data_IF_481522990660
#
_entry.id   IF_481522990660
#
_cell.length_a   1.000
_cell.length_b   1.000
_cell.length_c   1.000
_cell.angle_alpha   90.00
_cell.angle_beta   90.00
_cell.angle_gamma   90.00
#
_symmetry.space_group_name_H-M   'P 1'
#
loop_
_entity.id
_entity.type
_entity.pdbx_description
1 polymer ?
#
# COMPACT_ATOMS: atom_id res chain seq x y z
N UNK A 1 19.61 4.96 -16.06
CA UNK A 1 18.53 5.90 -15.73
C UNK A 1 18.09 7.05 -16.08
N UNK A 2 18.93 8.42 -15.93
CA UNK A 2 18.53 9.42 -16.58
C UNK A 2 18.08 9.87 -17.81
N UNK A 3 19.40 9.14 -19.12
CA UNK A 3 19.36 9.05 -20.68
C UNK A 3 17.82 7.96 -20.67
N UNK A 4 17.08 7.44 -19.85
CA UNK A 4 16.35 6.37 -20.55
C UNK A 4 14.91 6.75 -19.98
N UNK A 5 15.03 8.06 -19.19
CA UNK A 5 13.63 8.89 -18.40
C UNK A 5 13.74 9.56 -19.39
N UNK A 6 14.60 10.37 -20.00
CA UNK A 6 14.86 11.62 -20.97
C UNK A 6 14.41 10.83 -21.74
N UNK A 7 14.75 9.86 -22.82
CA UNK A 7 13.90 9.05 -23.56
C UNK A 7 12.19 8.92 -23.98
N UNK A 8 11.67 9.06 -22.70
CA UNK A 8 10.17 8.75 -22.23
C UNK A 8 9.53 9.97 -23.00
N UNK A 9 8.83 9.65 -24.32
CA UNK A 9 8.26 10.81 -25.29
C UNK A 9 7.00 10.76 -24.79
N UNK A 10 6.41 11.99 -23.64
CA UNK A 10 4.62 12.28 -23.74
C UNK A 10 4.00 13.04 -24.42
N UNK A 11 2.82 12.44 -25.15
CA UNK A 11 1.84 13.66 -25.98
C UNK A 11 1.78 14.86 -25.63
N UNK A 12 1.16 15.90 -26.16
CA UNK A 12 1.09 17.09 -25.56
C UNK A 12 0.54 17.36 -24.25
N UNK A 13 -0.73 16.60 -24.32
CA UNK A 13 -1.70 16.24 -23.41
C UNK A 13 -0.92 15.88 -22.26
N UNK A 14 -0.25 14.89 -22.13
CA UNK A 14 0.59 14.11 -20.84
C UNK A 14 1.35 14.83 -20.53
N UNK A 15 2.01 15.73 -21.13
CA UNK A 15 2.75 17.09 -20.54
C UNK A 15 1.86 17.96 -19.96
N UNK A 16 1.17 18.05 -20.37
CA UNK A 16 -0.25 19.54 -19.62
C UNK A 16 -0.48 19.18 -18.46
N UNK A 17 -1.03 17.71 -18.04
CA UNK A 17 -1.25 16.94 -17.28
C UNK A 17 -0.40 16.85 -16.27
N UNK A 18 1.03 16.57 -16.78
CA UNK A 18 1.81 16.31 -15.90
C UNK A 18 2.42 17.74 -15.18
N UNK A 19 2.43 18.66 -16.06
CA UNK A 19 2.41 20.30 -15.54
C UNK A 19 1.51 20.24 -14.54
N UNK A 20 0.42 20.35 -14.85
CA UNK A 20 -0.96 20.53 -13.86
C UNK A 20 -0.38 20.05 -12.27
N UNK A 21 0.11 18.21 -12.19
CA UNK A 21 0.35 17.84 -11.01
C UNK A 21 1.36 18.74 -10.15
N UNK A 22 2.39 19.05 -11.19
CA UNK A 22 3.63 19.90 -10.61
C UNK A 22 3.14 21.49 -10.25
N UNK A 23 1.98 22.11 -10.86
CA UNK A 23 2.01 23.43 -10.61
C UNK A 23 0.84 23.54 -9.28
N UNK A 24 0.03 22.65 -9.53
CA UNK A 24 -1.46 21.65 -8.73
C UNK A 24 -0.38 21.63 -7.24
N UNK A 25 -1.26 20.33 -6.96
CA UNK A 25 -0.86 19.54 -5.57
C UNK A 25 -0.15 18.33 -5.99
N UNK A 26 0.59 18.03 -6.88
CA UNK A 26 1.22 16.77 -6.89
C UNK A 26 2.91 16.76 -6.85
N UNK A 27 3.27 16.04 -6.15
CA UNK A 27 4.64 15.72 -6.01
C UNK A 27 5.38 15.22 -7.16
N UNK A 28 5.90 16.29 -7.83
CA UNK A 28 7.02 15.63 -9.07
C UNK A 28 8.22 14.78 -8.57
N UNK A 29 8.12 15.17 -7.34
CA UNK A 29 9.64 14.29 -6.45
C UNK A 29 8.75 12.91 -6.62
N UNK A 30 8.04 12.83 -6.00
CA UNK A 30 7.23 11.50 -5.71
C UNK A 30 6.87 10.42 -7.38
N UNK A 31 6.62 11.21 -8.23
CA UNK A 31 6.19 11.05 -9.66
C UNK A 31 7.58 10.70 -9.97
N UNK A 32 8.99 11.37 -9.99
CA UNK A 32 9.90 10.91 -10.39
C UNK A 32 10.27 10.30 -10.29
N UNK A 33 10.59 9.59 -8.09
CA UNK A 33 11.45 8.51 -7.70
C UNK A 33 9.98 7.14 -7.99
N UNK A 34 9.25 7.34 -8.03
CA UNK A 34 8.40 6.45 -8.29
C UNK A 34 8.46 6.03 -10.04
N UNK A 35 9.13 6.69 -10.82
CA UNK A 35 9.15 6.46 -12.07
C UNK A 35 10.61 5.77 -12.42
N UNK A 36 11.77 6.57 -11.45
CA UNK A 36 12.90 6.03 -11.31
C UNK A 36 13.14 4.73 -10.78
N UNK A 37 12.29 4.49 -9.65
CA UNK A 37 12.20 3.08 -9.19
C UNK A 37 11.71 2.19 -10.10
N UNK A 38 10.72 2.38 -10.56
CA UNK A 38 10.14 1.67 -11.54
C UNK A 38 10.52 1.19 -12.93
N UNK A 39 11.31 1.84 -13.46
CA UNK A 39 12.69 1.44 -14.25
C UNK A 39 13.41 0.71 -13.78
N UNK A 40 13.89 1.02 -12.52
CA UNK A 40 14.94 -0.04 -12.39
C UNK A 40 15.33 -1.45 -12.29
N UNK A 41 13.55 -1.65 -11.22
CA UNK A 41 13.37 -2.83 -11.50
C UNK A 41 12.74 -3.44 -12.72
N UNK A 42 11.96 -2.94 -13.40
CA UNK A 42 11.75 -3.10 -14.90
C UNK A 42 13.38 -3.71 -15.30
N UNK A 43 14.51 -3.15 -15.39
CA UNK A 43 15.77 -3.15 -15.89
C UNK A 43 16.02 -4.36 -15.39
N UNK A 44 16.24 -4.40 -13.78
CA UNK A 44 16.53 -5.54 -13.26
C UNK A 44 15.78 -6.87 -13.57
N UNK A 45 14.95 -7.33 -13.30
CA UNK A 45 14.03 -8.40 -14.40
C UNK A 45 14.11 -8.48 -15.82
N UNK A 46 15.10 -8.01 -16.39
CA UNK A 46 15.18 -8.14 -17.51
C UNK A 46 13.95 -8.32 -17.94
N UNK A 47 13.25 -6.85 -18.08
CA UNK A 47 11.55 -7.18 -19.21
C UNK A 47 12.20 -6.72 -20.48
N UNK A 48 11.75 -6.81 -21.58
CA UNK A 48 11.88 -6.83 -22.89
C UNK A 48 11.76 -5.27 -22.52
N UNK A 49 12.20 -4.52 -23.96
CA UNK A 49 12.46 -2.99 -24.22
C UNK A 49 10.94 -2.35 -23.45
N UNK A 50 9.98 -2.80 -24.17
CA UNK A 50 8.39 -2.56 -24.26
C UNK A 50 8.40 -2.63 -23.10
N UNK A 51 8.28 -3.74 -22.36
CA UNK A 51 8.02 -3.96 -20.79
C UNK A 51 8.89 -2.58 -20.03
N UNK A 52 10.08 -2.73 -19.96
CA UNK A 52 10.70 -1.46 -19.44
C UNK A 52 9.83 0.02 -19.47
N UNK A 53 9.55 0.15 -21.02
CA UNK A 53 8.83 1.25 -21.19
C UNK A 53 7.68 1.74 -20.95
N UNK A 54 7.08 0.61 -20.41
CA UNK A 54 5.40 0.37 -20.28
C UNK A 54 5.77 0.58 -18.67
N UNK A 55 6.41 -0.05 -17.90
CA UNK A 55 6.99 0.65 -16.62
C UNK A 55 7.19 1.93 -15.90
N UNK A 56 8.28 2.39 -16.27
CA UNK A 56 9.06 3.51 -16.33
C UNK A 56 7.31 4.57 -17.11
N UNK A 57 6.78 4.65 -18.00
CA UNK A 57 6.00 5.72 -17.88
C UNK A 57 4.42 5.56 -17.06
N UNK A 58 4.20 3.84 -16.81
CA UNK A 58 3.24 4.16 -15.97
C UNK A 58 3.94 5.16 -14.45
N UNK A 59 4.97 4.66 -14.43
CA UNK A 59 5.43 5.10 -12.99
C UNK A 59 5.59 6.64 -13.04
N UNK A 60 5.90 7.65 -13.96
CA UNK A 60 5.38 8.78 -14.35
C UNK A 60 3.46 9.07 -14.38
N UNK A 61 2.87 8.54 -14.68
CA UNK A 61 1.52 8.61 -14.94
C UNK A 61 0.67 7.91 -13.88
N UNK A 62 0.88 7.06 -12.87
CA UNK A 62 0.33 6.77 -11.97
C UNK A 62 -0.88 7.50 -11.28
N UNK A 63 -0.49 8.72 -10.62
CA UNK A 63 -1.49 9.57 -10.01
C UNK A 63 -1.70 10.58 -10.92
N UNK A 64 -2.54 10.38 -12.54
CA UNK A 64 -2.81 11.55 -13.15
C UNK A 64 -4.28 11.59 -12.83
N UNK A 65 -4.86 10.42 -12.36
CA UNK A 65 -6.41 10.05 -12.28
C UNK A 65 -6.29 11.14 -10.75
N UNK A 66 -5.30 11.91 -10.47
CA UNK A 66 -5.51 12.65 -8.99
C UNK A 66 -6.17 14.32 -9.32
N UNK A 67 -6.06 14.25 -10.33
CA UNK A 67 -6.14 15.63 -11.54
C UNK A 67 -7.94 16.28 -11.14
N UNK A 68 -8.67 14.83 -11.07
CA UNK A 68 -10.10 14.63 -10.49
C UNK A 68 -10.93 14.60 -9.47
N UNK A 69 -9.79 14.49 -8.61
CA UNK A 69 -9.98 14.13 -7.28
C UNK A 69 -10.05 15.72 -6.51
N UNK A 70 -10.64 15.74 -5.18
CA UNK A 70 -10.76 17.13 -4.38
C UNK A 70 -9.26 17.16 -4.03
N UNK A 71 -8.54 18.22 -4.19
CA UNK A 71 -7.35 18.45 -3.52
C UNK A 71 -7.63 18.44 -2.05
N UNK A 72 -8.34 18.94 -1.14
CA UNK A 72 -8.74 19.12 0.07
C UNK A 72 -8.68 17.48 0.88
N UNK A 73 -9.11 16.58 -0.13
CA UNK A 73 -8.99 15.03 0.22
C UNK A 73 -8.25 14.00 0.51
N UNK A 74 -6.83 14.99 -1.17
CA UNK A 74 -5.60 14.28 -1.30
C UNK A 74 -4.48 14.74 -0.70
N UNK A 75 -4.76 16.35 -0.19
CA UNK A 75 -3.65 16.73 1.05
C UNK A 75 -3.96 16.81 2.59
N UNK A 76 -5.42 16.22 2.95
CA UNK A 76 -5.76 16.25 3.93
C UNK A 76 -4.88 15.29 5.26
N UNK A 77 -4.13 16.32 5.90
CA UNK A 77 -3.11 15.73 7.41
C UNK A 77 -4.05 14.96 8.06
N UNK A 78 -5.41 14.56 8.04
CA UNK A 78 -6.19 13.92 8.93
C UNK A 78 -6.46 12.56 8.60
N UNK A 79 -7.14 11.56 9.20
CA UNK A 79 -7.65 10.72 8.68
C UNK A 79 -9.27 10.97 7.84
N UNK A 80 -8.96 10.77 6.68
CA UNK A 80 -10.27 11.00 5.59
C UNK A 80 -11.17 9.93 6.20
N UNK A 81 -12.69 9.99 6.31
CA UNK A 81 -14.03 9.21 6.41
C UNK A 81 -13.72 8.56 5.44
N UNK A 82 -14.36 7.13 5.48
CA UNK A 82 -14.98 6.27 4.69
C UNK A 82 -15.24 6.56 3.36
N UNK A 83 -16.34 7.85 3.62
CA UNK A 83 -16.86 8.30 2.55
C UNK A 83 -15.90 9.30 1.41
N UNK A 84 -14.89 10.01 2.21
CA UNK A 84 -14.07 10.76 1.43
C UNK A 84 -13.06 9.90 0.98
N UNK A 85 -12.43 8.84 1.83
CA UNK A 85 -11.41 7.69 0.96
C UNK A 85 -12.28 7.07 -0.23
N UNK A 86 -13.80 7.20 -0.06
CA UNK A 86 -14.42 6.40 -1.58
C UNK A 86 -13.83 7.41 -2.72
N UNK A 87 -13.67 8.07 -2.30
CA UNK A 87 -13.75 9.12 -3.85
C UNK A 87 -11.83 9.08 -4.30
N UNK A 88 -11.21 9.38 -3.17
CA UNK A 88 -9.98 9.31 -3.41
C UNK A 88 -9.49 7.57 -4.31
N UNK A 89 -10.14 6.42 -3.59
CA UNK A 89 -9.42 5.09 -4.00
C UNK A 89 -9.63 5.02 -5.79
N UNK A 90 -10.41 5.67 -5.87
CA UNK A 90 -10.68 5.75 -7.97
C UNK A 90 -9.83 6.00 -8.38
N UNK A 91 -8.76 6.98 -7.82
CA UNK A 91 -7.93 7.30 -9.30
C UNK A 91 -7.27 6.94 -9.83
N UNK A 92 -6.98 5.46 -9.89
CA UNK A 92 -6.09 4.75 -10.28
C UNK A 92 -7.39 4.18 -11.75
N UNK A 93 -8.15 4.18 -11.36
CA UNK A 93 -9.35 3.83 -12.49
C UNK A 93 -9.25 4.99 -13.38
N UNK A 94 -9.43 6.18 -12.83
CA UNK A 94 -9.97 7.36 -13.32
C UNK A 94 -8.26 7.61 -14.48
N UNK A 95 -7.33 7.42 -14.00
CA UNK A 95 -5.77 7.67 -14.69
C UNK A 95 -5.72 6.19 -15.76
N UNK A 96 -6.41 5.40 -15.90
CA UNK A 96 -6.45 4.38 -16.91
C UNK A 96 -7.00 4.89 -17.97
N UNK A 97 -8.49 5.15 -17.47
CA UNK A 97 -9.62 5.95 -18.49
C UNK A 97 -8.92 6.81 -19.20
N UNK A 98 -8.17 8.08 -18.86
CA UNK A 98 -7.03 8.99 -19.29
C UNK A 98 -6.52 8.25 -20.61
N UNK A 99 -5.75 7.47 -20.16
CA UNK A 99 -5.14 6.74 -20.63
C UNK A 99 -5.15 6.15 -21.89
N UNK A 100 -6.64 5.54 -21.73
CA UNK A 100 -7.14 4.73 -22.74
C UNK A 100 -7.48 5.68 -23.57
N UNK A 101 -8.05 7.02 -23.64
CA UNK A 101 -8.27 8.20 -24.66
C UNK A 101 -7.06 8.71 -24.95
N UNK A 102 -5.94 8.53 -25.14
CA UNK A 102 -4.87 8.93 -25.38
C UNK A 102 -4.32 7.52 -26.31
N UNK A 103 -4.37 8.38 -27.60
CA UNK A 103 -4.32 7.10 -29.24
C UNK A 103 -2.38 7.48 -28.73
N UNK A 104 -1.77 8.10 -28.57
CA UNK A 104 0.04 8.14 -28.30
C UNK A 104 0.37 7.18 -27.37
N UNK A 105 -0.60 6.40 -25.96
CA UNK A 105 0.06 5.90 -25.06
C UNK A 105 -0.31 4.14 -25.17
N UNK A 106 0.84 3.18 -24.77
CA UNK A 106 0.16 2.07 -25.04
C UNK A 106 -0.72 1.80 -24.01
N UNK A 107 -1.79 1.00 -24.03
CA UNK A 107 -2.93 0.51 -23.32
C UNK A 107 -2.42 -0.06 -21.80
N UNK A 108 -1.14 -0.91 -22.18
CA UNK A 108 -0.54 -1.35 -21.02
C UNK A 108 -0.46 -0.36 -20.07
N UNK A 109 -0.04 0.49 -20.15
CA UNK A 109 0.68 1.73 -19.42
C UNK A 109 -0.48 1.83 -18.45
N UNK A 110 -1.99 2.47 -19.47
CA UNK A 110 -3.36 2.42 -18.24
C UNK A 110 -3.62 1.48 -17.55
N UNK A 111 -3.05 0.13 -17.95
CA UNK A 111 -3.49 -1.17 -17.21
C UNK A 111 -2.46 -1.44 -15.60
N UNK A 112 -1.48 -0.64 -16.16
CA UNK A 112 -0.51 -1.12 -15.07
C UNK A 112 -0.51 0.34 -13.84
N UNK A 113 -1.40 1.53 -14.70
CA UNK A 113 -1.74 2.85 -13.60
C UNK A 113 -3.19 2.47 -12.88
N UNK A 114 -3.50 1.65 -13.24
CA UNK A 114 -5.34 1.50 -12.69
C UNK A 114 -4.57 0.04 -11.39
N UNK A 115 -3.03 -0.39 -11.59
CA UNK A 115 -2.78 -1.46 -10.75
C UNK A 115 -1.36 -0.63 -9.82
N UNK A 116 -1.37 0.42 -9.39
CA UNK A 116 -0.16 0.48 -8.61
C UNK A 116 -0.97 0.75 -6.96
N UNK A 117 -1.86 0.68 -6.59
CA UNK A 117 -2.18 0.44 -5.34
C UNK A 117 -2.81 -1.19 -5.13
N UNK A 118 -2.82 -2.02 -6.24
CA UNK A 118 -2.95 -3.42 -6.15
C UNK A 118 -1.86 -4.45 -5.43
N UNK A 119 -1.88 -5.17 -4.69
CA UNK A 119 -1.25 -6.18 -3.79
C UNK A 119 -1.30 -7.72 -4.22
N UNK A 120 -0.44 -8.38 -4.40
CA UNK A 120 -0.29 -9.94 -4.58
C UNK A 120 -1.50 -10.75 -3.54
N UNK A 121 -1.61 -10.64 -2.23
CA UNK A 121 -2.34 -11.10 -1.90
C UNK A 121 -3.68 -10.67 -1.74
N UNK A 122 -4.32 -9.75 -2.44
CA UNK A 122 -5.36 -9.71 -2.50
C UNK A 122 -5.85 -8.06 -1.87
N UNK A 123 -5.12 -7.77 -1.30
CA UNK A 123 -5.03 -6.58 -0.13
C UNK A 123 -5.50 -5.01 -0.53
N UNK A 124 -5.07 -5.00 -1.55
CA UNK A 124 -4.84 -3.68 -2.49
C UNK A 124 -6.38 -3.09 -3.04
N UNK A 125 -5.93 -1.74 -3.69
CA UNK A 125 -7.53 -1.32 -4.20
C UNK A 125 -7.46 -1.13 -5.57
N UNK A 126 -8.15 -0.17 -6.54
CA UNK A 126 -9.84 -0.95 -6.40
C UNK A 126 -10.12 -2.03 -6.31
N UNK A 127 -9.32 -2.96 -7.31
CA UNK A 127 -9.92 -4.49 -7.16
C UNK A 127 -9.68 -5.59 -6.43
N UNK A 128 -8.73 -5.04 -5.96
CA UNK A 128 -8.18 -6.29 -4.46
C UNK A 128 -7.70 -7.50 -5.30
N UNK A 129 -6.99 -7.35 -6.24
CA UNK A 129 -6.41 -8.33 -7.31
C UNK A 129 -5.40 -9.24 -6.48
N UNK A 130 -5.58 -10.62 -6.91
CA UNK A 130 -4.38 -11.47 -6.26
C UNK A 130 -3.24 -11.68 -7.57
N UNK A 131 -2.45 -12.54 -6.84
CA UNK A 131 -1.23 -13.16 -7.77
C UNK A 131 -1.66 -13.62 -8.78
N UNK A 132 -0.87 -13.21 -10.21
CA UNK A 132 -1.67 -13.57 -11.52
C UNK A 132 -2.48 -12.73 -12.18
N UNK A 133 -3.43 -12.19 -11.33
CA UNK A 133 -3.96 -11.46 -12.14
C UNK A 133 -3.28 -9.92 -12.56
N UNK A 134 -2.86 -9.22 -11.64
CA UNK A 134 -1.54 -8.02 -12.07
C UNK A 134 -0.46 -7.92 -13.09
N UNK A 135 -0.59 -7.40 -14.01
CA UNK A 135 0.34 -7.21 -14.93
C UNK A 135 1.80 -6.66 -13.97
N UNK A 136 2.64 -7.13 -14.52
CA UNK A 136 4.37 -7.54 -14.06
C UNK A 136 4.62 -5.97 -13.85
N UNK A 137 4.54 -5.00 -14.71
CA UNK A 137 4.60 -3.24 -15.20
C UNK A 137 3.89 -2.89 -13.63
N UNK A 138 2.46 -3.37 -13.64
CA UNK A 138 1.78 -2.57 -12.02
C UNK A 138 2.22 -3.28 -10.77
N UNK A 139 2.54 -4.66 -10.94
CA UNK A 139 3.44 -4.45 -10.38
C UNK A 139 4.39 -4.00 -9.29
N UNK A 140 5.48 -3.86 -10.02
CA UNK A 140 6.42 -2.89 -10.35
C UNK A 140 6.40 -1.31 -9.76
N UNK A 141 5.17 -0.81 -10.32
CA UNK A 141 4.85 0.54 -10.07
C UNK A 141 4.34 0.27 -8.72
N UNK A 142 3.53 -0.57 -8.17
CA UNK A 142 2.83 -0.50 -6.40
C UNK A 142 4.22 -1.04 -6.11
N UNK A 143 5.09 -1.39 -6.35
CA UNK A 143 6.12 -1.71 -5.35
C UNK A 143 7.09 -0.29 -5.02
N UNK A 144 7.14 0.14 -6.38
CA UNK A 144 7.82 1.80 -6.30
C UNK A 144 7.24 2.68 -5.74
N UNK A 145 5.65 2.52 -5.65
CA UNK A 145 4.77 3.63 -4.93
C UNK A 145 5.15 3.15 -3.03
N UNK A 146 5.42 2.05 -2.50
CA UNK A 146 5.45 1.85 -1.26
C UNK A 146 6.71 2.37 -1.04
N UNK A 147 7.74 2.42 -1.97
CA UNK A 147 9.54 2.52 -1.79
C UNK A 147 9.33 3.92 -1.34
N UNK A 148 9.34 4.61 -2.94
CA UNK A 148 8.89 6.17 -2.57
C UNK A 148 8.79 6.85 -1.33
N UNK A 149 7.64 6.78 -0.91
CA UNK A 149 7.16 6.98 0.53
C UNK A 149 8.20 6.69 1.90
N UNK A 150 9.00 5.67 1.28
CA UNK A 150 10.71 5.71 2.23
C UNK A 150 11.42 6.68 1.88
N UNK A 151 11.78 7.01 0.87
CA UNK A 151 13.19 7.67 0.37
C UNK A 151 13.61 8.36 1.15
N UNK A 152 12.71 9.51 1.60
CA UNK A 152 13.12 10.29 2.93
C UNK A 152 13.16 10.29 3.99
N UNK A 153 12.90 9.18 4.21
CA UNK A 153 13.19 8.42 5.88
C UNK A 153 14.56 8.31 6.32
N UNK A 154 14.98 8.11 7.61
CA UNK A 154 16.21 7.27 7.62
C UNK A 154 16.28 6.34 7.75
N UNK A 155 17.36 5.70 7.25
CA UNK A 155 17.44 4.24 6.68
C UNK A 155 16.58 4.09 6.13
N UNK A 156 16.17 4.45 4.75
CA UNK A 156 15.24 4.49 4.05
C UNK A 156 14.81 2.73 3.18
N UNK A 157 16.06 2.60 3.37
CA UNK A 157 16.54 0.62 2.38
C UNK A 157 16.22 0.02 3.44
N UNK A 158 16.64 -0.14 4.60
CA UNK A 158 16.11 -0.79 5.64
C UNK A 158 14.26 -0.94 6.01
N UNK A 159 14.14 0.57 6.09
CA UNK A 159 12.73 0.23 6.29
C UNK A 159 11.71 -0.13 4.95
N UNK A 160 12.26 0.09 3.82
CA UNK A 160 11.65 -0.79 3.13
C UNK A 160 11.09 -2.00 2.70
N UNK A 161 12.78 -2.74 3.17
CA UNK A 161 13.49 -3.73 3.14
C UNK A 161 12.32 -4.62 4.49
N UNK A 162 12.07 -4.33 5.45
CA UNK A 162 11.01 -4.53 6.53
C UNK A 162 9.67 -4.54 6.04
N UNK A 163 9.29 -2.94 5.59
CA UNK A 163 7.69 -3.25 4.58
C UNK A 163 7.19 -4.25 4.19
N UNK A 164 8.10 -4.71 3.22
CA UNK A 164 7.74 -5.47 2.12
C UNK A 164 7.72 -6.93 2.71
N UNK A 165 8.31 -7.12 3.92
CA UNK A 165 8.33 -8.52 4.78
C UNK A 165 7.58 -8.65 5.75
N UNK A 166 6.92 -7.58 6.14
CA UNK A 166 5.79 -7.71 7.22
C UNK A 166 5.09 -8.40 6.34
N UNK A 167 4.07 -8.37 6.02
CA UNK A 167 3.40 -8.78 4.95
C UNK A 167 3.37 -9.64 3.71
N UNK A 168 3.89 -10.65 4.12
CA UNK A 168 4.75 -11.32 3.07
C UNK A 168 3.69 -12.10 2.03
N UNK A 169 4.23 -11.67 0.68
CA UNK A 169 3.33 -12.02 -0.70
C UNK A 169 2.22 -10.70 -1.10
N UNK A 170 2.71 -9.63 -0.61
CA UNK A 170 2.13 -8.60 -1.41
C UNK A 170 2.75 -7.86 -2.50
N UNK A 171 4.34 -8.12 -2.12
CA UNK A 171 5.18 -7.40 -3.66
C UNK A 171 5.74 -9.10 -4.05
N UNK A 172 6.18 -8.62 -5.66
CA UNK A 172 6.91 -9.75 -6.13
C UNK A 172 8.27 -10.22 -5.57
N UNK A 173 8.82 -11.26 -5.13
CA UNK A 173 9.43 -11.79 -4.56
C UNK A 173 11.16 -10.75 -5.01
N UNK A 174 10.93 -10.70 -6.79
CA UNK A 174 12.10 -10.29 -7.09
C UNK A 174 12.47 -9.14 -6.46
N UNK A 175 11.19 -7.84 -6.46
CA UNK A 175 11.60 -6.44 -5.70
C UNK A 175 11.85 -6.64 -4.11
N UNK A 176 11.42 -7.64 -3.50
CA UNK A 176 12.43 -7.95 -2.30
C UNK A 176 13.78 -8.48 -2.30
N UNK A 177 14.01 -8.98 -3.80
CA UNK A 177 15.46 -9.74 -3.42
C UNK A 177 15.69 -8.39 -3.63
N UNK A 178 16.21 -7.70 -4.84
CA UNK A 178 16.41 -6.49 -5.33
C UNK A 178 16.80 -5.22 -4.06
N UNK A 179 16.13 -5.11 -3.44
CA UNK A 179 15.72 -3.93 -1.94
C UNK A 179 16.78 -4.85 -1.13
N UNK A 180 16.52 -5.77 -0.51
CA UNK A 180 17.32 -6.80 0.30
C UNK A 180 18.72 -6.76 -0.26
N UNK A 181 19.48 -7.35 -1.54
CA UNK A 181 20.58 -6.65 -2.07
C UNK A 181 21.18 -5.10 -1.58
N UNK A 182 20.19 -4.29 -2.30
CA UNK A 182 20.71 -2.73 -1.91
C UNK A 182 21.08 -2.69 -0.29
N UNK A 183 20.49 -2.95 0.47
CA UNK A 183 20.46 -2.91 1.57
C UNK A 183 21.60 -3.10 2.56
N UNK A 184 22.36 -3.98 1.66
CA UNK A 184 23.18 -4.95 1.97
C UNK A 184 24.74 -4.07 1.90
N UNK A 185 24.60 -3.44 1.03
CA UNK A 185 25.64 -2.51 0.00
C UNK A 185 26.36 -1.55 1.33
N UNK A 186 27.90 -2.14 1.17
CA UNK A 186 28.33 -0.95 1.79
C UNK A 186 28.67 0.32 2.01
N UNK A 187 28.33 1.12 3.08
CA UNK A 187 27.87 2.38 3.04
C UNK A 187 26.03 3.37 2.94
N UNK A 188 25.72 1.94 3.43
CA UNK A 188 24.33 2.62 3.68
C UNK A 188 24.58 2.97 5.24
N UNK A 189 24.29 3.75 5.49
CA UNK A 189 24.50 4.79 6.92
C UNK A 189 23.98 4.06 8.00
N UNK A 190 25.64 4.24 9.18
CA UNK A 190 25.18 3.56 10.20
C UNK A 190 23.93 4.44 11.19
N UNK A 191 23.17 3.41 11.55
CA UNK A 191 21.99 3.62 12.26
C UNK A 191 21.82 4.45 13.69
N UNK A 192 21.68 5.90 13.26
CA UNK A 192 21.17 7.01 14.59
C UNK A 192 20.13 6.87 14.22
N UNK A 193 19.57 6.81 15.77
CA UNK A 193 18.21 6.52 16.47
C UNK A 193 18.06 6.83 17.15
N UNK A 194 16.84 7.95 17.28
CA UNK A 194 16.65 8.46 19.10
C UNK A 194 16.03 7.28 20.02
N UNK A 195 16.26 7.49 21.26
CA UNK A 195 16.28 6.20 21.61
C UNK A 195 14.56 6.41 21.96
N UNK A 196 13.64 5.66 21.26
CA UNK A 196 12.64 5.35 21.65
C UNK A 196 12.16 3.98 22.14
N UNK A 197 11.24 4.43 22.88
CA UNK A 197 10.70 3.34 23.89
C UNK A 197 9.06 2.51 23.28
N UNK A 198 8.92 1.31 23.03
CA UNK A 198 7.72 1.30 22.58
C UNK A 198 6.51 0.93 23.40
N UNK A 199 5.28 1.55 23.65
CA UNK A 199 4.75 1.67 24.01
C UNK A 199 3.74 0.26 24.03
N UNK A 200 3.94 -0.58 25.07
CA UNK A 200 3.33 -1.45 25.29
C UNK A 200 2.22 -1.64 25.25
N UNK A 201 1.52 -0.55 25.58
CA UNK A 201 -0.09 -0.32 25.87
C UNK A 201 -0.55 -0.45 24.54
N UNK A 202 -0.18 0.70 23.16
CA UNK A 202 -0.76 0.59 22.10
C UNK A 202 -0.69 -0.82 21.43
N UNK A 203 0.68 -1.82 21.82
CA UNK A 203 0.99 -3.31 21.05
C UNK A 203 -0.29 -4.01 21.51
N UNK A 204 -0.45 -4.09 23.03
CA UNK A 204 -1.70 -4.74 23.13
C UNK A 204 -2.86 -4.18 23.24
N UNK A 205 -3.48 -3.28 22.79
CA UNK A 205 -4.63 -2.18 22.61
C UNK A 205 -4.81 -2.71 20.82
N UNK A 206 -3.24 -3.22 19.61
CA UNK A 206 -3.65 -3.01 18.82
C UNK A 206 -3.93 -4.66 18.43
N UNK A 207 -3.12 -5.35 19.39
CA UNK A 207 -3.43 -6.84 19.15
C UNK A 207 -4.74 -7.29 18.99
N UNK A 208 -5.59 -6.97 20.89
CA UNK A 208 -6.34 -7.14 20.88
C UNK A 208 -7.90 -7.16 20.14
N UNK A 209 -7.57 -5.44 19.67
CA UNK A 209 -8.48 -5.08 18.07
C UNK A 209 -8.84 -6.12 17.07
N UNK A 210 -7.69 -6.75 17.06
CA UNK A 210 -7.45 -7.37 16.10
C UNK A 210 -8.26 -8.49 15.99
N UNK A 211 -8.21 -9.37 17.39
CA UNK A 211 -8.90 -10.60 17.61
C UNK A 211 -10.38 -9.77 17.65
N UNK A 212 -10.53 -9.17 18.71
CA UNK A 212 -12.09 -8.91 18.51
C UNK A 212 -12.92 -8.65 17.04
N UNK A 213 -11.91 -8.00 16.14
CA UNK A 213 -12.70 -7.85 14.70
C UNK A 213 -12.87 -9.19 14.07
N UNK A 214 -11.62 -10.28 14.14
CA UNK A 214 -11.17 -11.27 13.65
C UNK A 214 -12.53 -12.12 13.94
N UNK A 215 -13.07 -12.28 15.50
CA UNK A 215 -14.34 -12.83 15.57
C UNK A 215 -15.31 -12.30 15.46
N UNK A 216 -15.39 -11.07 15.46
CA UNK A 216 -16.64 -10.46 15.42
C UNK A 216 -17.22 -11.20 13.36
N UNK A 217 -16.00 -10.52 12.72
CA UNK A 217 -16.46 -10.80 11.16
C UNK A 217 -16.67 -12.52 11.05
N UNK A 218 -16.15 -13.41 11.77
CA UNK A 218 -16.83 -14.67 12.05
C UNK A 218 -17.95 -15.05 12.07
N UNK A 219 -17.87 -14.39 13.31
CA UNK A 219 -19.82 -14.01 14.27
C UNK A 219 -20.29 -13.85 12.93
N UNK A 220 -20.38 -12.58 12.49
CA UNK A 220 -20.95 -12.20 11.15
C UNK A 220 -21.17 -13.18 9.80
N UNK A 221 -20.31 -13.55 9.50
CA UNK A 221 -20.22 -14.33 8.67
C UNK A 221 -20.86 -16.21 8.61
N UNK A 222 -20.86 -16.43 9.89
CA UNK A 222 -21.85 -17.54 10.26
C UNK A 222 -23.11 -17.28 10.35
N UNK A 223 -23.69 -16.29 10.27
CA UNK A 223 -25.36 -15.74 10.53
C UNK A 223 -26.03 -15.76 9.66
N UNK A 224 -27.34 -16.49 9.80
CA UNK A 224 -28.16 -16.63 8.63
C UNK A 224 -28.46 -15.33 8.24
N UNK A 225 -29.46 -15.31 6.76
CA UNK A 225 -29.37 -14.30 6.36
C UNK A 225 -28.41 -12.87 5.52
N UNK A 226 -27.29 -13.18 5.34
CA UNK A 226 -26.80 -12.52 4.71
C UNK A 226 -26.93 -12.69 3.44
N UNK A 227 -26.76 -11.81 2.99
CA UNK A 227 -26.76 -12.32 0.93
C UNK A 227 -25.14 -12.67 0.76
N UNK A 228 -25.19 -13.38 -0.31
CA UNK A 228 -23.66 -13.78 -0.92
C UNK A 228 -22.80 -12.88 -0.78
N UNK A 229 -22.94 -11.88 -1.76
CA UNK A 229 -21.61 -10.69 -1.35
C UNK A 229 -21.36 -10.12 -0.19
N UNK A 230 -21.96 -10.00 0.44
CA UNK A 230 -21.87 -9.83 2.06
C UNK A 230 -21.10 -10.87 3.08
N UNK A 231 -21.64 -12.22 2.83
CA UNK A 231 -21.10 -13.35 3.25
C UNK A 231 -19.58 -13.38 2.66
N UNK A 232 -19.54 -13.63 1.80
CA UNK A 232 -17.96 -13.37 0.75
C UNK A 232 -17.13 -12.19 1.48
N UNK A 233 -17.38 -11.19 1.52
CA UNK A 233 -17.05 -9.83 2.24
C UNK A 233 -16.53 -10.13 3.25
N UNK A 234 -17.11 -10.49 4.51
CA UNK A 234 -16.93 -11.24 5.65
C UNK A 234 -15.83 -12.15 5.77
N UNK A 235 -15.97 -12.96 4.68
CA UNK A 235 -14.93 -14.25 4.89
C UNK A 235 -13.77 -13.60 4.52
N UNK A 236 -13.40 -12.83 3.32
CA UNK A 236 -12.17 -11.76 2.59
C UNK A 236 -12.10 -11.38 3.73
N UNK A 237 -12.18 -10.19 4.83
CA UNK A 237 -12.09 -9.45 5.79
C UNK A 237 -11.89 -10.31 6.75
N UNK A 238 -12.20 -11.19 7.33
CA UNK A 238 -11.88 -12.14 8.44
C UNK A 238 -10.28 -12.90 8.03
N UNK A 239 -10.37 -13.31 6.74
CA UNK A 239 -9.16 -13.66 5.79
C UNK A 239 -7.61 -13.07 6.11
N UNK A 240 -8.16 -11.55 5.58
CA UNK A 240 -7.06 -10.22 5.72
C UNK A 240 -6.59 -10.08 6.88
N UNK A 241 -8.02 -10.28 8.16
CA UNK A 241 -7.32 -9.92 8.96
C UNK A 241 -6.41 -11.02 10.01
N UNK A 242 -6.37 -12.65 9.62
CA UNK A 242 -5.60 -13.41 9.91
C UNK A 242 -4.27 -13.54 9.83
N UNK A 243 -4.08 -13.08 7.96
CA UNK A 243 -3.06 -12.59 7.47
C UNK A 243 -2.13 -11.43 8.15
N UNK A 244 -2.58 -10.49 8.78
CA UNK A 244 -2.17 -9.46 9.46
C UNK A 244 -1.59 -9.74 10.80
N UNK A 245 -2.91 -10.40 11.68
CA UNK A 245 -2.64 -10.71 13.16
C UNK A 245 -1.05 -12.00 12.90
N UNK A 246 -1.20 -12.80 11.53
CA UNK A 246 0.31 -13.96 12.03
C UNK A 246 1.57 -13.05 11.51
N UNK A 247 1.38 -12.06 10.34
CA UNK A 247 2.27 -11.00 10.19
C UNK A 247 3.00 -9.83 11.69
N UNK A 248 1.82 -9.68 12.54
CA UNK A 248 1.65 -9.07 13.57
C UNK A 248 2.75 -10.03 14.41
N UNK A 249 2.43 -11.01 14.47
CA UNK A 249 3.01 -12.49 15.58
C UNK A 249 4.27 -12.42 15.22
N UNK A 250 4.78 -12.76 13.57
CA UNK A 250 5.70 -12.95 13.29
C UNK A 250 7.13 -11.91 13.46
N UNK A 251 6.69 -10.51 13.85
CA UNK A 251 7.38 -9.61 14.31
C UNK A 251 7.60 -9.95 15.59
N UNK A 252 7.44 -10.65 16.65
CA UNK A 252 7.35 -10.79 17.83
C UNK A 252 7.13 -9.49 18.85
N UNK A 253 6.51 -9.09 18.75
CA UNK A 253 5.90 -7.75 19.14
C UNK A 253 4.72 -8.04 20.45
N UNK A 254 3.87 -9.36 19.87
CA UNK A 254 2.99 -9.78 20.95
C UNK A 254 3.62 -10.86 22.14
N UNK A 255 4.90 -11.17 21.76
CA UNK A 255 5.68 -11.80 22.49
C UNK A 255 6.83 -10.63 23.73
N UNK A 256 6.67 -9.47 23.50
CA UNK A 256 7.55 -8.69 24.19
C UNK A 256 6.68 -7.83 25.51
N UNK A 257 5.56 -7.86 24.94
CA UNK A 257 4.30 -7.74 26.45
C UNK A 257 4.18 -9.02 26.90
N UNK A 258 4.33 -10.37 26.70
CA UNK A 258 3.81 -11.16 27.38
C UNK A 258 5.31 -12.15 28.41
N UNK A 259 6.31 -11.85 27.91
CA UNK A 259 7.36 -12.58 28.79
C UNK A 259 9.17 -12.20 29.12
N UNK A 260 8.97 -10.90 28.17
CA UNK A 260 10.14 -9.96 28.10
C UNK A 260 9.95 -8.69 28.56
N UNK A 261 9.09 -8.14 29.72
CA UNK A 261 9.49 -7.33 30.16
C UNK A 261 10.65 -6.99 31.41
N UNK A 262 11.29 -6.53 30.52
CA UNK A 262 12.58 -6.30 31.47
C UNK A 262 14.19 -5.86 31.02
N UNK A 263 13.61 -6.79 29.76
CA UNK A 263 15.59 -7.09 29.02
C UNK A 263 15.33 -5.31 27.96
N UNK A 264 16.58 -4.96 27.84
CA UNK A 264 16.41 -4.12 27.44
C UNK A 264 16.52 -4.34 26.02
N UNK A 265 15.65 -3.79 24.90
CA UNK A 265 15.54 -4.13 23.57
C UNK A 265 17.57 -2.95 22.94
N UNK A 266 17.60 -3.66 22.26
CA UNK A 266 18.95 -2.72 21.48
C UNK A 266 17.70 -1.55 20.54
N UNK A 267 18.56 -0.84 19.98
CA UNK A 267 18.08 0.78 19.20
C UNK A 267 17.51 -0.27 17.88
N UNK A 268 17.79 -1.59 17.19
CA UNK A 268 17.29 -1.73 15.80
C UNK A 268 16.37 -2.65 16.41
N UNK A 269 16.08 -3.45 17.31
CA UNK A 269 14.73 -4.31 18.01
C UNK A 269 13.65 -3.16 18.38
N UNK A 270 13.71 -1.90 18.93
CA UNK A 270 13.07 -0.74 18.82
C UNK A 270 12.30 -0.57 17.66
N UNK A 271 13.35 0.02 16.20
CA UNK A 271 12.91 0.64 15.45
C UNK A 271 12.01 0.06 14.43
N UNK A 272 12.31 -1.75 14.31
CA UNK A 272 11.75 -2.47 13.54
C UNK A 272 10.77 -2.70 14.15
N UNK A 273 10.23 -3.12 15.63
CA UNK A 273 8.92 -2.99 16.49
C UNK A 273 7.68 -1.84 16.01
N UNK A 274 8.70 -0.54 16.06
CA UNK A 274 7.80 0.63 15.94
C UNK A 274 6.98 0.62 14.30
N UNK A 275 8.41 0.37 13.80
CA UNK A 275 7.66 0.52 12.20
C UNK A 275 7.16 -0.74 11.98
N UNK A 276 6.69 -1.58 12.22
CA UNK A 276 6.05 -3.01 12.50
C UNK A 276 4.55 -2.48 12.78
N UNK A 277 4.92 -1.43 13.82
CA UNK A 277 3.42 -0.92 14.87
C UNK A 277 2.47 -0.72 13.65
N UNK A 278 3.42 0.38 12.93
CA UNK A 278 2.65 1.61 12.26
C UNK A 278 2.04 1.23 10.73
N UNK A 279 2.77 -0.09 10.76
CA UNK A 279 3.01 -0.95 9.07
C UNK A 279 1.21 -1.37 9.67
N UNK A 280 1.06 -2.55 10.67
CA UNK A 280 0.39 -3.04 11.26
C UNK A 280 -0.97 -2.35 11.19
N UNK A 281 -1.06 -1.55 12.22
CA UNK A 281 -1.96 -0.13 12.08
C UNK A 281 -2.88 0.30 11.08
N UNK A 282 -1.91 0.48 10.05
CA UNK A 282 -2.18 1.16 8.57
C UNK A 282 -3.02 0.33 7.79
N UNK A 283 -2.56 -1.11 7.80
CA UNK A 283 -3.12 -2.41 7.37
C UNK A 283 -4.28 -2.48 8.04
N UNK A 284 -4.89 -2.64 9.54
CA UNK A 284 -6.23 -2.71 9.79
C UNK A 284 -7.09 -1.78 9.63
N UNK A 285 -6.94 -0.74 9.46
CA UNK A 285 -7.11 0.76 8.68
C UNK A 285 -7.99 0.51 7.97
N UNK A 286 -6.75 -0.16 6.78
CA UNK A 286 -7.33 -0.05 5.43
C UNK A 286 -8.60 -1.24 5.33
N UNK A 287 -8.36 -2.55 6.22
CA UNK A 287 -9.23 -3.25 6.06
C UNK A 287 -10.70 -2.58 6.40
N UNK A 288 -10.55 -1.78 7.37
CA UNK A 288 -11.64 -0.92 8.00
C UNK A 288 -12.35 -0.56 7.20
N UNK A 289 -12.00 0.55 6.54
CA UNK A 289 -11.92 1.69 4.79
C UNK A 289 -12.58 0.58 3.64
N UNK A 290 -12.08 -0.25 3.49
CA UNK A 290 -12.19 -1.15 2.39
C UNK A 290 -14.04 -1.93 2.84
N UNK A 291 -14.01 -2.52 4.19
CA UNK A 291 -15.52 -2.98 4.52
C UNK A 291 -16.63 -2.25 4.47
N UNK A 292 -15.97 -0.31 4.76
CA UNK A 292 -17.09 0.59 4.67
C UNK A 292 -17.52 0.95 3.41
N UNK A 293 -16.51 0.93 2.33
CA UNK A 293 -16.45 0.88 1.05
C UNK A 293 -18.18 -0.43 0.51
N UNK A 294 -17.29 -1.42 0.59
CA UNK A 294 -18.13 -2.69 0.04
C UNK A 294 -19.53 -2.68 1.03
N UNK A 295 -19.70 -2.06 2.10
CA UNK A 295 -20.89 -2.28 2.75
C UNK A 295 -21.70 -1.25 2.41
N UNK A 296 -21.44 0.05 2.06
CA UNK A 296 -22.01 1.04 1.60
C UNK A 296 -23.40 1.43 2.73
N UNK A 297 -24.59 1.25 1.79
CA UNK A 297 -25.78 1.32 3.13
C UNK A 297 -26.02 0.05 3.79
N UNK A 298 -25.62 -0.90 2.99
CA UNK A 298 -26.10 -2.28 4.47
C UNK A 298 -25.66 -2.32 5.18
N UNK A 299 -24.33 -1.16 5.68
CA UNK A 299 -23.76 -1.33 7.00
C UNK A 299 -24.97 -0.95 8.19
N UNK A 300 -25.99 -0.43 7.90
CA UNK A 300 -26.79 -0.36 8.78
C UNK A 300 -27.86 -1.30 9.15
N UNK A 301 -27.80 -2.31 8.38
CA UNK A 301 -28.94 -3.18 8.12
C UNK A 301 -28.33 -4.29 8.72
N UNK A 302 -26.88 -4.96 8.48
CA UNK A 302 -26.22 -5.76 8.59
C UNK A 302 -26.15 -5.24 10.67
N UNK A 303 -26.71 -6.41 11.18
CA UNK A 303 -25.98 -6.42 13.46
C UNK A 303 -24.60 -6.35 13.02
N UNK A 304 -24.23 -5.44 13.60
CA UNK A 304 -22.66 -5.55 13.93
C UNK A 304 -21.98 -5.09 13.40
N UNK A 305 -22.06 -4.67 12.27
CA UNK A 305 -21.18 -4.34 11.20
C UNK A 305 -20.76 -2.69 11.14
N UNK A 306 -21.36 -2.49 12.03
CA UNK A 306 -20.67 -0.71 12.91
C UNK A 306 -19.69 -1.28 13.62
N UNK A 307 -20.40 -2.18 14.27
CA UNK A 307 -19.18 -2.22 15.58
C UNK A 307 -17.78 -2.98 15.42
N UNK A 308 -17.82 -3.95 14.30
CA UNK A 308 -16.50 -4.43 12.99
C UNK A 308 -15.97 -3.24 12.66
N UNK A 309 -16.62 -2.28 11.80
CA UNK A 309 -16.15 -1.20 11.44
C UNK A 309 -15.32 -0.19 12.34
N UNK A 310 -15.89 0.06 13.56
CA UNK A 310 -15.42 0.92 14.99
C UNK A 310 -14.01 0.32 15.15
N UNK A 311 -14.17 -0.93 15.62
CA UNK A 311 -13.02 -2.12 15.84
C UNK A 311 -11.52 -1.79 14.87
N UNK A 312 -11.85 -1.63 13.54
CA UNK A 312 -11.10 -1.67 12.71
C UNK A 312 -10.97 -0.15 12.42
N UNK A 313 -11.57 0.47 12.35
CA UNK A 313 -11.01 1.99 12.00
C UNK A 313 -10.01 2.85 13.06
N UNK A 314 -10.68 2.47 14.72
CA UNK A 314 -10.31 2.93 15.61
C UNK A 314 -8.94 3.64 15.75
#
# INVERSE_FOLDING_TARGET
MRRELEALRFAPAMTVMLTMIGRGNGDLRHVAEVAALSLAFATHARLAPDGVRVAAMAGVLHDIGELYIDPDLINASRVLSSEEWSHVIVHPHIGRLLIQDLESCPAAVGIAVSEHHERLNGTGYPRAMIAGQSSVAGQLVASAELISGLLHKPNALQRAELAMKIVSGEHPRMVSAIISQASRTPGAQAFELASATIDDDEVIRLSQRMADAAELAAQLARGAGLAPRHLDLMLRTRERLHMVQRAFMSTGLDMHVAALAGAPLDHHEVFESELALREISWRVRDIGRDLVLQLGAARTSIPQAGQLVALLCG
#
